data_IF_861062854816
#
_entry.id   IF_861062854816
#
_cell.length_a   1.000
_cell.length_b   1.000
_cell.length_c   1.000
_cell.angle_alpha   90.00
_cell.angle_beta   90.00
_cell.angle_gamma   90.00
#
_symmetry.space_group_name_H-M   'P 1'
#
loop_
_entity.id
_entity.type
_entity.pdbx_description
1 polymer ?
#
# COMPACT_ATOMS: atom_id res chain seq x y z
N UNK A 1 4.37 -5.44 19.16
CA UNK A 1 4.94 -4.46 17.75
C UNK A 1 3.53 -4.33 17.29
N UNK A 2 3.73 -3.17 16.43
CA UNK A 2 2.66 -2.94 15.50
C UNK A 2 2.13 -3.98 14.43
N UNK A 3 1.26 -3.84 13.83
CA UNK A 3 0.72 -4.66 12.89
C UNK A 3 1.44 -4.14 11.20
N UNK A 4 1.78 -4.78 10.31
CA UNK A 4 1.80 -4.09 9.38
C UNK A 4 0.91 -4.54 7.94
N UNK A 5 0.27 -3.51 7.02
CA UNK A 5 -1.18 -4.05 6.66
C UNK A 5 -0.85 -3.86 4.78
N UNK A 6 -1.26 -4.33 4.00
CA UNK A 6 -1.36 -4.41 2.74
C UNK A 6 -2.65 -4.36 2.50
N UNK A 7 -3.23 -3.12 1.44
CA UNK A 7 -4.21 -2.59 1.33
C UNK A 7 -4.12 -2.69 -0.16
N UNK A 8 -6.03 -3.89 -1.30
CA UNK A 8 -6.20 -3.10 -1.86
C UNK A 8 -7.11 -1.98 -2.00
N UNK A 9 -6.27 -0.72 -2.68
CA UNK A 9 -7.00 0.50 -2.48
C UNK A 9 -8.18 1.10 -3.49
N UNK A 10 -7.71 0.09 -4.85
CA UNK A 10 -9.63 0.37 -5.71
C UNK A 10 -9.23 1.55 -6.51
N UNK A 11 -10.92 1.96 -6.67
CA UNK A 11 -11.16 2.95 -7.16
C UNK A 11 -11.29 4.59 -5.86
N UNK A 12 -10.72 5.41 -6.70
CA UNK A 12 -10.53 6.77 -5.70
C UNK A 12 -12.39 7.30 -5.16
N UNK A 13 -12.95 6.67 -6.02
CA UNK A 13 -14.92 6.94 -5.16
C UNK A 13 -15.23 6.13 -3.95
N UNK A 14 -14.26 5.31 -3.57
CA UNK A 14 -13.72 4.56 -2.34
C UNK A 14 -14.01 5.52 -0.93
N UNK A 15 -13.24 6.47 -1.55
CA UNK A 15 -12.84 7.87 -0.35
C UNK A 15 -14.35 8.30 0.36
N UNK A 16 -15.64 8.52 -0.22
CA UNK A 16 -16.83 9.01 -0.10
C UNK A 16 -17.86 7.45 -0.01
N UNK A 17 -17.36 6.07 -0.73
CA UNK A 17 -18.78 5.07 -1.06
C UNK A 17 -18.46 4.29 0.73
N UNK A 18 -20.00 3.85 1.05
CA UNK A 18 -20.77 3.16 1.97
C UNK A 18 -20.67 1.54 1.13
N UNK A 19 -19.64 1.05 1.31
CA UNK A 19 -19.42 -0.35 0.37
C UNK A 19 -19.12 -1.58 1.24
N UNK A 20 -19.11 -2.96 0.99
CA UNK A 20 -17.66 -3.57 1.59
C UNK A 20 -16.57 -3.35 1.84
N UNK A 21 -15.75 -2.94 1.09
CA UNK A 21 -14.38 -2.34 0.90
C UNK A 21 -14.25 -1.59 2.23
N UNK A 22 -15.00 -0.26 2.44
CA UNK A 22 -14.84 0.97 2.81
C UNK A 22 -15.56 0.61 4.30
N UNK A 23 -16.25 -0.33 4.71
CA UNK A 23 -16.70 -0.80 5.57
C UNK A 23 -15.75 -1.95 6.70
N UNK A 24 -15.36 -2.61 5.85
CA UNK A 24 -14.36 -3.23 6.28
C UNK A 24 -12.60 -2.41 6.89
N UNK A 25 -12.51 -1.80 6.01
CA UNK A 25 -11.52 -0.57 6.26
C UNK A 25 -11.90 0.34 8.05
N UNK A 26 -12.70 0.71 7.84
CA UNK A 26 -13.73 1.18 8.71
C UNK A 26 -13.51 0.17 10.26
N UNK A 27 -13.90 -1.15 10.29
CA UNK A 27 -14.02 -1.76 11.19
C UNK A 27 -12.28 -2.36 11.41
N UNK A 28 -11.39 -1.99 10.55
CA UNK A 28 -9.97 -2.46 10.52
C UNK A 28 -9.52 -1.32 11.66
N UNK A 29 -9.90 -0.37 11.42
CA UNK A 29 -8.97 0.95 12.00
C UNK A 29 -9.71 0.73 13.64
N UNK A 30 -11.04 0.44 13.60
CA UNK A 30 -11.24 0.63 15.28
C UNK A 30 -10.92 -0.47 16.11
N UNK A 31 -10.21 -1.89 15.55
CA UNK A 31 -9.51 -3.02 16.51
C UNK A 31 -8.11 -2.77 16.15
N UNK A 32 -7.62 -1.85 15.52
CA UNK A 32 -6.01 -1.78 15.27
C UNK A 32 -5.33 -1.24 16.73
N UNK A 33 -4.17 -1.17 17.38
CA UNK A 33 -3.68 -0.32 18.25
C UNK A 33 -3.57 0.88 17.71
N UNK A 34 -3.63 2.26 18.70
CA UNK A 34 -3.22 3.60 18.22
C UNK A 34 -2.37 3.36 17.68
N UNK A 35 -1.31 4.11 16.50
CA UNK A 35 -0.08 3.98 16.12
C UNK A 35 0.41 5.55 16.64
N UNK A 36 1.97 5.46 16.76
CA UNK A 36 2.62 6.79 16.79
C UNK A 36 2.38 7.21 15.55
N UNK A 37 2.34 6.48 14.82
CA UNK A 37 2.66 7.16 13.06
C UNK A 37 2.16 5.89 12.22
N UNK A 38 1.91 6.51 11.10
CA UNK A 38 1.74 5.63 9.77
C UNK A 38 2.62 5.75 9.12
N UNK A 39 3.95 5.08 8.34
CA UNK A 39 4.44 4.76 6.98
C UNK A 39 3.82 4.45 5.70
N UNK A 40 3.21 5.12 4.61
CA UNK A 40 2.42 4.71 3.74
C UNK A 40 3.73 4.31 2.83
N UNK A 41 3.04 3.02 1.68
CA UNK A 41 4.03 3.31 0.82
C UNK A 41 3.07 3.21 -0.21
N UNK A 42 2.42 3.63 -1.27
CA UNK A 42 1.72 3.88 -2.06
C UNK A 42 2.50 3.83 -3.39
N UNK A 43 1.59 2.67 -4.32
CA UNK A 43 1.60 2.93 -5.88
C UNK A 43 1.49 4.47 -6.84
N UNK A 44 0.73 5.04 -5.77
CA UNK A 44 1.22 6.51 -6.90
C UNK A 44 2.27 7.48 -6.88
N UNK A 45 3.03 6.82 -5.81
CA UNK A 45 4.30 7.87 -5.84
C UNK A 45 5.35 6.80 -6.07
N UNK A 46 6.35 7.48 -7.55
CA UNK A 46 7.18 6.94 -7.96
C UNK A 46 7.99 7.62 -8.32
N UNK A 47 9.31 7.62 -8.18
CA UNK A 47 10.69 8.54 -8.22
C UNK A 47 11.56 7.30 -8.83
N UNK A 48 12.14 8.20 -9.69
CA UNK A 48 13.66 7.98 -10.63
C UNK A 48 14.64 7.77 -9.97
N UNK A 49 15.93 6.61 -9.31
CA UNK A 49 17.07 6.52 -9.20
C UNK A 49 17.13 7.47 -7.60
N UNK A 50 15.91 7.40 -6.59
CA UNK A 50 15.91 6.97 -5.46
C UNK A 50 14.68 6.86 -4.76
N UNK A 51 14.58 6.48 -3.46
CA UNK A 51 13.27 6.59 -2.57
C UNK A 51 13.56 7.44 -1.91
N UNK A 52 12.24 8.49 -1.80
CA UNK A 52 11.87 9.83 -1.01
C UNK A 52 11.15 9.10 0.00
N UNK A 53 11.08 9.90 0.88
CA UNK A 53 10.33 10.09 2.31
C UNK A 53 9.70 11.53 2.46
N UNK A 54 7.95 11.41 2.62
CA UNK A 54 7.93 12.94 3.05
C UNK A 54 8.39 13.20 4.61
N UNK A 55 8.58 15.03 4.02
CA UNK A 55 9.71 15.61 5.35
C UNK A 55 8.58 16.71 5.56
N UNK A 56 7.29 17.13 5.78
CA UNK A 56 6.45 18.36 6.09
C UNK A 56 5.91 18.05 7.06
N UNK A 57 6.01 19.04 8.04
CA UNK A 57 5.01 19.25 8.90
C UNK A 57 3.15 18.68 9.13
N UNK A 58 2.89 19.12 7.50
CA UNK A 58 1.42 18.93 6.99
C UNK A 58 1.45 18.82 5.63
N UNK A 59 1.62 17.46 5.37
CA UNK A 59 1.70 17.12 4.05
C UNK A 59 0.42 17.50 3.17
N UNK A 60 0.18 17.99 2.15
CA UNK A 60 -0.90 18.02 1.43
C UNK A 60 -1.71 16.72 0.80
N UNK A 61 -3.08 16.87 0.74
CA UNK A 61 -3.64 15.93 0.47
C UNK A 61 -4.01 16.09 -1.40
N UNK A 62 -3.37 15.31 -1.98
CA UNK A 62 -2.76 14.70 -3.97
C UNK A 62 -3.85 14.39 -4.28
N UNK A 63 -4.53 15.54 -5.13
CA UNK A 63 -5.76 14.47 -5.98
C UNK A 63 -4.90 13.80 -7.92
N UNK A 64 -4.47 13.02 -7.03
CA UNK A 64 -3.42 12.34 -8.78
C UNK A 64 -4.36 11.18 -9.71
N UNK A 65 -5.68 11.87 -9.82
CA UNK A 65 -6.49 11.05 -10.61
C UNK A 65 -7.32 12.39 -11.55
N UNK A 66 -7.96 11.48 -12.44
CA UNK A 66 -8.53 12.64 -13.46
C UNK A 66 -10.23 11.95 -13.99
N UNK A 67 -11.53 12.91 -14.30
CA UNK A 67 -12.29 12.47 -15.08
C UNK A 67 -13.47 11.87 -13.65
N UNK A 68 -13.59 12.47 -12.42
CA UNK A 68 -14.26 12.00 -11.15
C UNK A 68 -15.09 13.50 -10.73
N UNK A 69 -16.16 12.71 -10.25
CA UNK A 69 -17.24 14.40 -9.94
C UNK A 69 -16.42 14.99 -9.03
N UNK A 70 -16.98 16.59 -9.11
CA UNK A 70 -15.95 17.66 -8.63
C UNK A 70 -15.78 17.89 -6.93
N UNK A 71 -17.36 16.66 -6.08
CA UNK A 71 -17.18 16.67 -4.76
C UNK A 71 -15.89 15.50 -4.42
N UNK A 72 -15.40 14.72 -5.07
CA UNK A 72 -14.16 14.01 -4.83
C UNK A 72 -13.00 14.69 -4.37
N UNK A 73 -12.44 15.95 -5.57
CA UNK A 73 -11.38 16.68 -5.54
C UNK A 73 -11.57 18.02 -4.51
N UNK A 74 -12.92 17.87 -3.37
CA UNK A 74 -12.84 18.69 -2.51
C UNK A 74 -12.80 18.03 -1.02
N UNK A 75 -12.45 16.55 -1.23
CA UNK A 75 -11.96 15.68 -0.02
C UNK A 75 -10.32 16.17 0.24
N UNK A 76 -10.47 16.87 1.81
CA UNK A 76 -8.90 16.32 2.36
C UNK A 76 -8.73 15.55 3.45
N UNK A 77 -7.26 15.43 3.40
CA UNK A 77 -7.62 14.52 4.79
C UNK A 77 -6.04 15.39 5.73
N UNK A 78 -6.11 15.75 6.54
CA UNK A 78 -5.57 16.55 6.70
C UNK A 78 -4.79 16.17 8.07
N UNK A 79 -4.29 15.42 7.99
CA UNK A 79 -3.15 14.43 8.85
C UNK A 79 -1.62 14.87 8.76
N UNK A 80 -1.55 15.33 10.00
CA UNK A 80 -0.23 15.74 10.32
C UNK A 80 0.83 15.04 9.79
N UNK A 81 2.16 15.59 9.11
CA UNK A 81 3.77 14.69 9.20
C UNK A 81 4.37 14.36 10.28
N UNK A 82 5.61 13.82 10.27
CA UNK A 82 6.75 13.64 11.18
C UNK A 82 8.25 13.80 10.47
N UNK A 83 8.11 15.02 10.23
CA UNK A 83 9.77 15.25 10.32
C UNK A 83 10.85 14.84 10.19
N UNK A 84 11.05 15.04 11.58
CA UNK A 84 11.89 14.29 12.64
C UNK A 84 12.24 12.74 12.28
N UNK A 85 10.88 11.80 12.45
CA UNK A 85 10.89 10.76 11.90
C UNK A 85 11.04 10.34 10.78
N UNK A 86 10.91 11.01 9.69
CA UNK A 86 11.75 11.16 8.18
C UNK A 86 12.90 10.93 8.04
N UNK A 87 13.23 12.26 8.89
CA UNK A 87 15.07 12.17 9.15
C UNK A 87 15.21 10.79 10.00
N UNK A 88 14.76 10.31 10.91
CA UNK A 88 15.31 9.07 11.80
C UNK A 88 15.19 8.07 10.33
N UNK A 89 14.07 7.81 9.44
CA UNK A 89 14.06 6.85 8.34
C UNK A 89 14.91 7.26 7.45
N UNK A 90 15.03 7.99 7.52
CA UNK A 90 16.65 8.39 6.20
C UNK A 90 18.20 8.25 6.65
N UNK A 91 17.87 8.44 7.99
CA UNK A 91 19.63 8.02 8.55
C UNK A 91 19.71 6.74 8.92
N UNK A 92 18.49 6.24 9.46
CA UNK A 92 18.45 4.58 9.93
C UNK A 92 18.33 3.29 8.46
N UNK A 93 18.18 4.06 7.86
CA UNK A 93 17.61 3.25 6.11
C UNK A 93 19.20 4.13 5.00
N UNK A 94 20.37 4.36 5.32
CA UNK A 94 21.34 4.99 5.24
C UNK A 94 22.09 4.16 3.71
N UNK A 95 21.11 2.86 3.34
CA UNK A 95 22.14 1.81 2.50
C UNK A 95 21.27 2.14 1.17
N UNK A 96 19.61 2.86 1.71
CA UNK A 96 18.79 2.81 0.58
C UNK A 96 19.15 4.35 -0.18
N UNK A 97 19.77 5.05 0.87
CA UNK A 97 19.73 6.64 0.71
C UNK A 97 18.80 6.96 0.26
N UNK A 98 17.62 7.26 1.20
CA UNK A 98 16.54 7.73 1.27
C UNK A 98 16.29 9.37 1.19
N UNK A 99 15.70 9.87 0.35
CA UNK A 99 16.07 11.37 0.46
C UNK A 99 14.82 12.30 1.02
N UNK A 100 14.63 12.77 1.66
CA UNK A 100 13.82 13.92 2.48
C UNK A 100 13.09 14.68 1.04
N UNK A 101 11.80 14.64 1.02
CA UNK A 101 10.84 15.17 0.35
C UNK A 101 9.88 16.41 0.97
N UNK A 102 10.08 17.43 0.43
CA UNK A 102 9.31 18.48 1.39
C UNK A 102 8.24 19.24 -0.28
N UNK A 103 7.61 18.37 -0.83
CA UNK A 103 6.63 19.31 -1.89
C UNK A 103 6.06 17.84 -2.52
N UNK A 104 5.82 16.55 -2.09
CA UNK A 104 5.06 15.59 -2.14
C UNK A 104 3.30 15.80 -1.47
N UNK A 105 3.18 14.92 -0.63
CA UNK A 105 2.62 14.83 0.08
C UNK A 105 1.50 13.65 0.33
N UNK A 106 -0.08 13.25 0.47
CA UNK A 106 -0.54 12.03 0.56
C UNK A 106 -1.14 11.87 -1.04
N UNK A 107 -1.06 10.92 -1.56
CA UNK A 107 -1.51 10.65 -3.06
C UNK A 107 -3.15 9.87 -2.40
N UNK A 108 -3.72 9.59 -3.49
CA UNK A 108 -4.99 8.85 -3.21
C UNK A 108 -4.99 7.58 -2.83
N UNK A 109 -4.16 6.58 -3.52
CA UNK A 109 -4.00 5.58 -2.75
C UNK A 109 -3.90 5.18 -0.97
N UNK A 110 -3.04 6.17 -0.79
CA UNK A 110 -2.93 6.50 0.75
C UNK A 110 -4.28 7.31 1.48
N UNK A 111 -4.70 8.45 1.26
CA UNK A 111 -5.88 9.14 1.78
C UNK A 111 -7.01 8.41 2.08
N UNK A 112 -7.32 7.78 0.80
CA UNK A 112 -8.64 7.03 0.50
C UNK A 112 -9.12 6.38 1.56
N UNK A 113 -8.46 5.52 1.93
CA UNK A 113 -8.18 4.43 2.77
C UNK A 113 -7.86 4.84 4.03
N UNK A 114 -6.96 5.99 4.54
CA UNK A 114 -7.03 6.47 5.85
C UNK A 114 -7.84 7.31 6.42
N UNK A 115 -8.85 7.50 5.24
CA UNK A 115 -9.81 8.20 5.44
C UNK A 115 -11.20 7.41 6.02
N UNK A 116 -11.11 5.94 6.16
CA UNK A 116 -11.67 4.88 6.31
C UNK A 116 -10.87 4.12 7.96
N UNK A 117 -9.95 4.07 7.67
CA UNK A 117 -8.98 3.21 8.70
C UNK A 117 -9.41 4.83 10.12
N UNK A 118 -8.25 5.63 9.72
CA UNK A 118 -8.28 7.01 11.00
C UNK A 118 -9.08 7.80 10.30
N UNK A 119 -10.15 7.97 10.28
CA UNK A 119 -10.94 9.04 10.08
C UNK A 119 -10.91 10.38 11.00
N UNK A 120 -10.42 10.29 11.96
CA UNK A 120 -10.25 11.68 12.84
C UNK A 120 -8.86 12.16 11.97
N UNK A 121 -7.93 12.02 11.56
CA UNK A 121 -7.24 12.19 10.88
C UNK A 121 -5.48 13.12 11.93
N UNK A 122 -5.81 12.72 13.15
CA UNK A 122 -4.92 13.00 14.25
C UNK A 122 -3.82 12.31 14.32
N UNK A 123 -3.34 11.23 13.78
CA UNK A 123 -2.32 10.09 13.40
C UNK A 123 -1.22 10.60 12.27
N UNK A 124 0.06 10.76 12.56
CA UNK A 124 0.86 11.73 11.62
C UNK A 124 1.73 10.48 10.79
N UNK A 125 1.34 11.19 9.21
CA UNK A 125 1.45 9.91 8.17
C UNK A 125 2.60 10.67 7.43
N UNK A 126 3.00 9.89 6.80
CA UNK A 126 4.76 9.44 6.43
C UNK A 126 4.22 8.67 5.07
N UNK A 127 4.45 9.30 3.81
CA UNK A 127 4.84 8.63 2.76
C UNK A 127 5.60 8.35 1.88
N UNK A 128 6.14 7.13 1.82
CA UNK A 128 7.46 6.60 0.99
C UNK A 128 7.03 6.07 -0.51
N UNK A 129 8.25 6.69 -1.28
CA UNK A 129 8.27 6.54 -2.86
C UNK A 129 8.62 5.07 -3.21
N UNK A 130 8.55 4.74 -4.29
CA UNK A 130 9.01 3.42 -4.99
C UNK A 130 9.94 3.95 -6.38
N UNK A 131 11.23 3.53 -5.92
CA UNK A 131 12.28 3.98 -7.04
C UNK A 131 11.99 2.85 -8.66
N UNK A 132 11.47 3.22 -9.15
CA UNK A 132 10.90 2.77 -10.57
C UNK A 132 12.42 1.70 -11.33
N UNK A 133 13.28 2.63 -10.69
CA UNK A 133 14.76 2.19 -11.57
C UNK A 133 15.59 0.93 -10.71
N UNK A 134 14.62 0.83 -9.41
CA UNK A 134 15.16 -0.30 -8.63
C UNK A 134 14.38 -1.77 -9.18
N UNK A 135 15.14 -3.01 -9.34
CA UNK A 135 14.58 -4.74 -8.90
C UNK A 135 13.35 -4.95 -7.90
N UNK A 136 12.76 -5.78 -8.10
CA UNK A 136 11.75 -6.29 -7.12
C UNK A 136 12.44 -6.78 -5.71
N UNK A 137 13.51 -7.22 -5.64
CA UNK A 137 14.58 -7.22 -4.82
C UNK A 137 15.16 -6.14 -3.97
N UNK A 138 15.48 -5.12 -4.33
CA UNK A 138 15.50 -3.70 -3.66
C UNK A 138 14.44 -3.36 -2.89
N UNK A 139 13.03 -3.50 -3.45
CA UNK A 139 11.96 -3.08 -2.59
C UNK A 139 11.56 -4.53 -1.48
N UNK A 140 11.46 -5.56 -1.86
CA UNK A 140 11.62 -6.41 -1.15
C UNK A 140 12.59 -6.32 0.76
N UNK A 141 14.13 -6.11 0.18
CA UNK A 141 15.11 -5.77 1.16
C UNK A 141 14.83 -4.73 1.88
N UNK A 142 14.65 -3.61 1.04
CA UNK A 142 13.94 -2.21 1.89
C UNK A 142 13.03 -2.58 2.83
N UNK A 143 11.70 -3.24 2.47
CA UNK A 143 10.48 -3.63 2.84
C UNK A 143 10.82 -4.41 4.16
N UNK A 144 12.11 -5.15 3.95
CA UNK A 144 12.56 -6.30 5.24
C UNK A 144 13.28 -5.26 6.42
N UNK A 145 14.13 -4.37 5.81
CA UNK A 145 14.76 -3.17 6.97
C UNK A 145 13.46 -2.93 7.74
N UNK A 146 12.90 -1.81 6.92
CA UNK A 146 11.51 -0.91 7.48
C UNK A 146 11.07 -2.01 8.77
N UNK A 147 10.91 -3.09 8.65
CA UNK A 147 10.51 -4.04 9.61
C UNK A 147 10.48 -3.45 10.81
N UNK A 148 12.14 -2.82 11.51
CA UNK A 148 11.94 -2.28 12.68
C UNK A 148 10.99 -1.17 13.16
N UNK A 149 10.48 -0.44 12.40
CA UNK A 149 9.53 0.72 12.39
C UNK A 149 8.49 0.18 13.09
N UNK A 150 7.75 -1.12 13.31
CA UNK A 150 6.59 -1.54 13.93
C UNK A 150 7.30 -1.62 15.59
N UNK A 151 8.36 -2.10 16.02
CA UNK A 151 8.81 -2.03 17.43
C UNK A 151 8.87 -0.92 18.16
N UNK A 152 8.87 0.03 16.76
CA UNK A 152 8.74 1.88 17.30
C UNK A 152 7.17 2.05 17.11
N UNK A 153 6.22 1.56 17.05
CA UNK A 153 4.78 1.99 17.37
C UNK A 153 4.75 2.44 15.96
N UNK A 154 5.15 2.52 14.69
CA UNK A 154 4.70 2.90 13.13
C UNK A 154 3.86 1.40 12.67
N UNK A 155 3.17 2.24 12.36
CA UNK A 155 1.71 1.24 11.03
C UNK A 155 2.72 1.05 9.68
N UNK A 156 3.38 -0.15 9.30
CA UNK A 156 3.56 0.04 7.87
C UNK A 156 2.37 -0.28 6.82
N UNK A 157 2.06 0.49 6.30
CA UNK A 157 0.76 0.07 5.50
C UNK A 157 1.36 0.79 4.11
N UNK A 158 0.84 -0.45 3.33
CA UNK A 158 1.26 -1.02 1.39
C UNK A 158 -0.39 -0.62 1.14
N UNK A 159 -0.18 0.44 -0.10
CA UNK A 159 -1.13 0.16 -0.73
C UNK A 159 -1.18 -0.07 -2.06
N UNK A 160 -1.65 -0.47 -2.75
CA UNK A 160 -1.42 -1.15 -4.29
C UNK A 160 -2.66 -2.23 -4.36
N UNK A 161 -2.45 -3.42 -5.46
CA UNK A 161 -3.26 -4.28 -5.45
C UNK A 161 -2.45 -5.61 -5.86
N UNK A 162 -3.14 -6.95 -5.85
CA UNK A 162 -2.34 -8.21 -6.55
C UNK A 162 -2.80 -8.30 -8.13
N UNK A 163 -3.54 -7.63 -8.62
CA UNK A 163 -4.05 -7.49 -9.79
C UNK A 163 -4.64 -6.29 -10.35
N UNK A 164 -4.27 -5.25 -11.13
CA UNK A 164 -4.25 -4.25 -11.65
C UNK A 164 -4.16 -3.74 -13.27
N UNK A 165 -5.22 -3.94 -13.58
CA UNK A 165 -5.00 -3.74 -15.13
C UNK A 165 -6.19 -2.64 -15.77
N UNK A 166 -5.95 -1.52 -15.53
CA UNK A 166 -7.25 -0.74 -15.79
C UNK A 166 -7.76 -0.83 -17.64
N UNK A 167 -6.94 -1.36 -18.83
CA UNK A 167 -6.97 -1.63 -19.89
C UNK A 167 -7.98 -2.70 -20.36
N UNK A 168 -8.64 -3.67 -19.00
CA UNK A 168 -9.09 -4.67 -19.51
C UNK A 168 -10.72 -4.57 -18.39
N UNK A 169 -11.04 -3.43 -17.60
CA UNK A 169 -11.93 -2.88 -16.70
C UNK A 169 -13.37 -3.13 -17.70
N UNK A 170 -14.44 -3.89 -16.86
CA UNK A 170 -15.49 -4.24 -17.26
C UNK A 170 -16.25 -4.04 -15.57
N UNK A 171 -16.96 -2.94 -16.08
CA UNK A 171 -18.34 -2.42 -14.42
C UNK A 171 -19.13 -3.42 -14.66
N UNK A 172 -19.55 -4.20 -13.42
CA UNK A 172 -20.45 -4.70 -13.29
C UNK A 172 -20.44 -6.59 -13.54
N UNK A 173 -19.49 -6.47 -14.22
CA UNK A 173 -19.28 -8.15 -14.75
C UNK A 173 -18.29 -8.16 -13.59
N UNK A 174 -18.49 -10.01 -13.21
CA UNK A 174 -17.77 -10.89 -12.41
C UNK A 174 -16.07 -10.79 -13.36
N UNK A 175 -14.93 -11.05 -11.97
CA UNK A 175 -13.69 -11.24 -12.28
C UNK A 175 -13.06 -12.14 -13.02
N UNK A 176 -12.20 -11.97 -14.33
CA UNK A 176 -12.24 -12.51 -15.13
C UNK A 176 -11.22 -13.77 -14.72
N UNK A 177 -11.11 -14.73 -15.66
CA UNK A 177 -10.76 -16.16 -14.91
C UNK A 177 -9.09 -15.85 -14.78
N UNK A 178 -8.33 -15.17 -15.71
CA UNK A 178 -6.88 -14.73 -15.18
C UNK A 178 -6.72 -14.12 -14.35
N UNK A 179 -7.93 -13.24 -14.03
CA UNK A 179 -7.51 -12.14 -12.59
C UNK A 179 -7.54 -13.23 -11.58
N UNK A 180 -8.45 -13.74 -11.54
CA UNK A 180 -8.62 -15.08 -10.70
C UNK A 180 -7.68 -15.73 -10.03
N UNK A 181 -7.24 -16.65 -11.31
CA UNK A 181 -5.84 -16.99 -10.94
C UNK A 181 -4.74 -16.69 -10.58
N UNK A 182 -4.21 -15.17 -11.31
CA UNK A 182 -2.99 -14.61 -10.69
C UNK A 182 -3.01 -14.15 -9.36
N UNK A 183 -4.38 -13.49 -8.78
CA UNK A 183 -4.33 -13.05 -7.49
C UNK A 183 -4.05 -14.67 -6.77
N UNK A 184 -5.22 -15.87 -7.12
CA UNK A 184 -5.18 -16.79 -6.16
C UNK A 184 -3.29 -17.70 -6.19
N UNK A 185 -2.87 -17.37 -7.40
CA UNK A 185 -1.49 -17.73 -7.69
C UNK A 185 -0.27 -17.05 -6.30
N UNK A 186 -1.01 -15.91 -6.06
CA UNK A 186 -0.12 -15.05 -5.23
C UNK A 186 -0.43 -15.09 -3.94
N UNK A 187 -2.06 -14.98 -3.65
CA UNK A 187 -2.07 -15.69 -2.77
C UNK A 187 -1.57 -17.26 -1.59
N UNK A 188 -1.30 -18.36 -2.69
CA UNK A 188 -0.94 -19.57 -2.46
C UNK A 188 0.69 -19.52 -2.24
N UNK A 189 1.12 -18.57 -2.66
CA UNK A 189 2.65 -18.14 -2.56
C UNK A 189 2.58 -17.32 -0.95
N UNK A 190 2.04 -16.26 -0.72
CA UNK A 190 2.28 -15.65 0.34
C UNK A 190 2.00 -16.63 1.60
N UNK A 191 0.84 -17.54 1.18
CA UNK A 191 0.50 -18.34 2.38
C UNK A 191 1.81 -19.35 2.51
N UNK A 192 2.21 -19.99 1.74
CA UNK A 192 3.21 -20.93 1.96
C UNK A 192 4.70 -20.28 1.97
N UNK A 193 4.64 -19.03 2.10
CA UNK A 193 5.88 -18.09 2.65
C UNK A 193 7.12 -18.02 1.48
N UNK A 194 6.63 -18.47 0.17
CA UNK A 194 7.53 -18.52 -0.93
C UNK A 194 8.32 -17.01 -1.50
N UNK A 195 8.68 -16.00 -0.39
CA UNK A 195 8.89 -15.12 -0.53
C UNK A 195 9.76 -14.97 -1.97
N UNK A 196 10.53 -15.41 -2.23
CA UNK A 196 11.56 -15.23 -3.35
C UNK A 196 10.34 -15.52 -5.01
N UNK A 197 9.76 -16.35 -4.69
CA UNK A 197 8.82 -16.79 -5.73
C UNK A 197 7.73 -15.65 -6.19
N UNK A 198 7.54 -14.25 -4.71
CA UNK A 198 6.39 -13.20 -5.02
C UNK A 198 8.40 -12.40 -5.94
N UNK A 199 8.77 -12.17 -5.43
CA UNK A 199 10.32 -11.45 -5.99
C UNK A 199 10.16 -11.55 -7.53
N UNK A 200 10.37 -13.00 -7.49
CA UNK A 200 9.79 -13.12 -9.14
C UNK A 200 9.34 -13.59 -9.90
N UNK A 201 8.28 -12.68 -9.94
CA UNK A 201 6.52 -13.66 -10.03
C UNK A 201 6.70 -12.40 -11.46
N UNK A 202 7.43 -11.52 -11.60
CA UNK A 202 7.41 -10.94 -13.33
C UNK A 202 7.85 -11.92 -14.33
N UNK A 203 9.14 -12.35 -13.98
CA UNK A 203 9.69 -13.91 -14.88
C UNK A 203 9.05 -14.85 -14.96
N UNK A 204 8.76 -15.54 -13.61
CA UNK A 204 7.93 -16.92 -13.55
C UNK A 204 6.24 -16.84 -13.40
N UNK A 205 5.73 -16.00 -13.60
CA UNK A 205 4.42 -16.13 -14.04
C UNK A 205 3.77 -15.29 -14.90
N UNK A 206 3.59 -16.30 -15.75
CA UNK A 206 3.10 -15.94 -17.73
C UNK A 206 1.93 -14.69 -17.08
N UNK A 207 1.56 -14.29 -16.50
CA UNK A 207 -0.05 -13.97 -16.65
C UNK A 207 0.27 -12.40 -15.94
N UNK A 208 1.74 -11.90 -15.32
CA UNK A 208 2.20 -11.04 -14.36
C UNK A 208 2.28 -9.52 -15.27
N UNK A 209 2.03 -9.87 -16.94
CA UNK A 209 2.50 -8.72 -18.00
C UNK A 209 1.26 -8.68 -17.90
N UNK A 210 -0.04 -9.12 -18.05
CA UNK A 210 -1.41 -9.28 -17.93
C UNK A 210 -2.40 -8.42 -16.55
N UNK A 211 -1.89 -9.36 -15.69
CA UNK A 211 -2.36 -8.71 -14.21
C UNK A 211 -1.38 -7.17 -13.79
N UNK A 212 -0.36 -6.87 -14.27
CA UNK A 212 0.27 -5.85 -14.28
C UNK A 212 1.08 -5.25 -15.36
N UNK A 213 0.58 -4.59 -15.98
CA UNK A 213 1.16 -3.61 -17.28
C UNK A 213 1.99 -2.77 -17.13
N UNK A 214 2.50 -2.38 -15.96
CA UNK A 214 3.28 -1.18 -15.09
C UNK A 214 3.85 -1.87 -13.21
N UNK A 215 4.67 -2.20 -13.30
CA UNK A 215 5.30 -2.82 -11.55
C UNK A 215 4.77 -2.17 -10.27
N UNK A 216 4.03 -0.47 -10.54
CA UNK A 216 3.83 0.23 -9.48
C UNK A 216 3.05 -0.41 -8.68
N UNK A 217 1.78 -1.35 -8.75
CA UNK A 217 0.94 -1.63 -7.91
C UNK A 217 1.18 -2.80 -7.62
N UNK A 218 1.94 -3.61 -7.68
CA UNK A 218 2.75 -4.72 -7.16
C UNK A 218 3.80 -4.14 -6.15
N UNK A 219 4.12 -3.17 -6.33
CA UNK A 219 5.86 -2.90 -5.64
C UNK A 219 5.19 -2.84 -3.92
N UNK A 220 3.94 -2.67 -3.61
CA UNK A 220 4.02 -2.42 -2.35
C UNK A 220 3.49 -3.49 -1.33
N UNK A 221 3.15 -4.82 -2.28
CA UNK A 221 2.99 -5.76 -1.90
C UNK A 221 4.42 -6.92 -1.06
N UNK A 222 5.61 -6.48 -1.69
CA UNK A 222 6.84 -7.13 -1.73
C UNK A 222 7.37 -6.46 -0.24
N UNK A 223 7.28 -5.10 -0.52
CA UNK A 223 7.46 -4.55 0.73
C UNK A 223 6.72 -5.13 2.29
N UNK A 224 5.42 -5.41 2.23
CA UNK A 224 4.96 -5.77 3.36
C UNK A 224 4.77 -7.33 3.51
N UNK A 225 4.83 -8.14 2.53
CA UNK A 225 5.47 -9.70 2.83
C UNK A 225 6.89 -9.53 3.48
N UNK A 226 7.88 -8.63 3.06
CA UNK A 226 8.94 -8.51 3.72
C UNK A 226 8.51 -8.28 5.25
N UNK A 227 7.90 -7.28 6.18
CA UNK A 227 7.34 -7.13 7.21
C UNK A 227 7.11 -8.52 8.08
N UNK A 228 7.23 -9.55 7.25
CA UNK A 228 6.65 -11.05 8.26
C UNK A 228 7.97 -11.42 9.07
N UNK A 229 7.77 -11.14 10.78
CA UNK A 229 8.69 -11.71 11.93
C UNK A 229 7.72 -12.65 12.36
N UNK A 230 8.38 -14.03 12.96
CA UNK A 230 8.25 -14.70 13.72
C UNK A 230 7.21 -14.61 14.64
N UNK A 231 6.38 -15.66 14.78
CA UNK A 231 4.74 -15.33 15.60
C UNK A 231 3.59 -14.13 14.89
N UNK A 232 4.29 -13.51 13.78
CA UNK A 232 2.77 -12.93 13.21
C UNK A 232 1.96 -13.94 12.47
N UNK A 233 0.43 -13.40 12.47
CA UNK A 233 -0.41 -14.26 11.82
C UNK A 233 -0.93 -13.33 11.14
N UNK A 234 -1.21 -14.37 9.73
CA UNK A 234 -1.63 -13.78 8.49
C UNK A 234 -3.10 -13.78 8.12
N UNK A 235 -3.54 -12.59 8.41
CA UNK A 235 -5.37 -12.02 8.16
C UNK A 235 -5.74 -11.51 6.92
N UNK A 236 -6.61 -12.32 5.76
CA UNK A 236 -7.00 -11.90 4.62
C UNK A 236 -8.32 -10.78 4.71
N UNK A 237 -8.71 -9.55 4.39
CA UNK A 237 -9.96 -9.04 4.20
C UNK A 237 -10.40 -8.60 2.51
N UNK A 238 -11.58 -8.06 2.70
CA UNK A 238 -11.83 -7.83 1.35
C UNK A 238 -11.22 -8.70 -0.28
N UNK A 239 -11.27 -9.82 0.11
CA UNK A 239 -11.35 -10.65 -1.24
C UNK A 239 -11.93 -10.89 -2.26
N UNK A 240 -11.82 -9.85 -2.67
CA UNK A 240 -12.87 -9.38 -3.90
C UNK A 240 -12.32 -8.56 -4.94
N UNK A 241 -13.07 -8.63 -5.88
CA UNK A 241 -12.46 -7.23 -7.30
C UNK A 241 -13.19 -6.42 -7.39
N UNK A 242 -12.90 -5.42 -7.70
CA UNK A 242 -13.61 -3.98 -8.22
C UNK A 242 -13.34 -4.19 -9.89
N UNK A 243 -14.36 -3.85 -10.34
CA UNK A 243 -14.64 -3.57 -11.96
C UNK A 243 -13.85 -4.74 -12.86
N UNK A 244 -14.05 -5.88 -12.08
CA UNK A 244 -13.28 -7.25 -12.65
C UNK A 244 -12.06 -7.62 -12.72
N UNK A 245 -11.06 -6.61 -12.68
CA UNK A 245 -9.99 -6.94 -12.65
C UNK A 245 -8.77 -6.08 -11.75
N UNK A 246 -9.41 -5.35 -10.67
CA UNK A 246 -8.67 -4.76 -9.55
C UNK A 246 -8.50 -5.91 -8.12
N UNK A 247 -7.86 -5.98 -7.89
CA UNK A 247 -7.93 -7.10 -6.65
C UNK A 247 -7.91 -6.01 -5.61
N UNK A 248 -9.12 -6.54 -4.44
CA UNK A 248 -9.66 -5.67 -3.39
C UNK A 248 -8.62 -6.41 -2.54
N UNK A 249 -8.47 -7.62 -2.58
CA UNK A 249 -7.20 -8.81 -1.42
C UNK A 249 -6.29 -8.03 -0.71
N UNK A 250 -7.23 -7.71 0.73
CA UNK A 250 -6.08 -7.10 1.84
C UNK A 250 -5.49 -8.28 2.22
N UNK A 251 -4.71 -7.58 3.45
CA UNK A 251 -4.28 -8.42 4.28
C UNK A 251 -3.57 -7.77 5.33
N UNK A 252 -3.38 -8.49 6.49
CA UNK A 252 -2.96 -7.73 7.82
C UNK A 252 -1.56 -8.62 8.33
N UNK A 253 -0.53 -8.20 9.02
CA UNK A 253 0.49 -9.23 9.54
C UNK A 253 0.49 -8.80 10.94
N UNK A 254 0.08 -9.26 11.96
CA UNK A 254 -0.03 -9.38 13.23
C UNK A 254 0.27 -10.31 14.55
N UNK A 255 1.36 -10.16 15.43
CA UNK A 255 1.64 -10.95 16.59
C UNK A 255 0.53 -10.87 17.20
N UNK A 256 -0.11 -12.47 17.88
CA UNK A 256 -1.01 -12.49 18.27
C UNK A 256 -0.88 -11.70 20.04
#
# INVERSE_FOLDING_TARGET
MMPAIFIGHGNPMLAMSDNPYSRAWRKLGESLPRPRAILSISAHWTTPGAVAVTAMAQPRTIHDFGGFPKRLYEQQYTAPGDPDLALEISRDMASAHIKLDHDWGLDHGSWTVLMHLFPKADIPVLQLSLDIDQDPQFHFDLGRTLSSLREKGILILGSGNMTHNLSQLSPGERPTKWALSFDEDLKQAIDAEEDQKLVHCKEENALYTMAHPSDEHYLPLLYLIAQRKTGDTLRYFNADFDLSTISMRSFILSTK
#
